data_IF_322256692854
#
_entry.id   IF_322256692854
#
_cell.length_a   1.000
_cell.length_b   1.000
_cell.length_c   1.000
_cell.angle_alpha   90.00
_cell.angle_beta   90.00
_cell.angle_gamma   90.00
#
_symmetry.space_group_name_H-M   'P 1'
#
loop_
_entity.id
_entity.type
_entity.pdbx_description
1 polymer ?
#
# COMPACT_ATOMS: atom_id res chain seq x y z
N UNK A 1 -53.26 -41.46 11.18
CA UNK A 1 -51.97 -41.50 11.05
C UNK A 1 -51.14 -40.05 11.87
N UNK A 2 -51.36 -39.63 12.81
CA UNK A 2 -50.35 -38.64 13.48
C UNK A 2 -49.11 -38.79 14.38
N UNK A 3 -48.21 -37.93 12.86
CA UNK A 3 -46.65 -38.33 13.35
C UNK A 3 -46.27 -37.13 14.83
N UNK A 4 -45.81 -37.44 15.51
CA UNK A 4 -45.31 -36.74 17.10
C UNK A 4 -43.95 -37.02 16.47
N UNK A 5 -43.92 -35.23 16.18
CA UNK A 5 -42.53 -34.91 15.97
C UNK A 5 -41.73 -34.74 17.33
N UNK A 6 -40.75 -35.11 18.13
CA UNK A 6 -40.53 -34.88 19.38
C UNK A 6 -39.98 -34.08 19.70
N UNK A 7 -39.71 -32.79 20.81
CA UNK A 7 -39.69 -31.95 21.09
C UNK A 7 -37.75 -31.39 21.12
N UNK A 8 -37.46 -30.38 20.64
CA UNK A 8 -35.87 -30.29 20.38
C UNK A 8 -35.28 -30.85 21.62
N UNK A 9 -33.83 -31.40 21.60
CA UNK A 9 -33.29 -31.54 22.46
C UNK A 9 -32.97 -29.82 22.85
N UNK A 10 -33.20 -29.19 24.57
CA UNK A 10 -32.53 -28.84 24.95
C UNK A 10 -30.68 -29.03 25.19
N UNK A 11 -29.91 -28.72 24.34
CA UNK A 11 -28.69 -28.71 25.14
C UNK A 11 -28.36 -27.76 26.27
N UNK A 12 -28.47 -28.92 27.00
CA UNK A 12 -27.91 -28.06 28.69
C UNK A 12 -26.37 -27.77 28.41
N UNK A 13 -26.55 -26.00 28.48
CA UNK A 13 -25.20 -24.69 28.18
C UNK A 13 -24.90 -25.65 29.87
N UNK A 14 -24.37 -26.57 29.61
CA UNK A 14 -23.54 -27.07 30.43
C UNK A 14 -22.16 -25.79 31.40
N UNK A 15 -22.42 -24.72 32.24
CA UNK A 15 -21.91 -23.56 32.68
C UNK A 15 -20.45 -24.17 33.07
N UNK A 16 -19.93 -24.55 32.33
CA UNK A 16 -18.19 -24.21 32.13
C UNK A 16 -17.94 -22.64 32.39
N UNK A 17 -18.69 -22.27 33.13
CA UNK A 17 -17.73 -20.71 33.90
C UNK A 17 -16.86 -21.24 33.93
N UNK A 18 -15.61 -21.35 33.44
CA UNK A 18 -14.05 -21.73 33.38
C UNK A 18 -13.11 -19.93 33.60
N UNK A 19 -14.10 -18.87 34.15
CA UNK A 19 -14.03 -17.56 33.97
C UNK A 19 -12.45 -17.87 34.92
N UNK A 20 -11.19 -18.03 34.23
CA UNK A 20 -10.05 -17.85 35.17
C UNK A 20 -9.70 -16.74 34.48
N UNK A 21 -9.70 -15.60 35.86
CA UNK A 21 -9.03 -14.63 35.42
C UNK A 21 -7.74 -14.58 34.71
N UNK A 22 -7.47 -14.69 33.63
CA UNK A 22 -6.56 -14.59 32.80
C UNK A 22 -6.15 -13.27 33.04
N UNK A 23 -5.11 -13.32 34.22
CA UNK A 23 -4.80 -11.88 34.49
C UNK A 23 -3.50 -11.70 33.46
N UNK A 24 -3.91 -11.03 32.45
CA UNK A 24 -3.12 -10.89 31.48
C UNK A 24 -1.48 -10.47 31.74
N UNK A 25 -0.70 -10.62 31.46
CA UNK A 25 1.00 -10.38 31.55
C UNK A 25 1.24 -9.21 30.76
N UNK A 26 0.24 -7.56 30.72
CA UNK A 26 0.55 -6.93 29.66
C UNK A 26 1.55 -6.43 29.88
N UNK A 27 2.65 -6.48 28.87
CA UNK A 27 3.60 -5.22 29.04
C UNK A 27 3.22 -3.86 28.14
N UNK A 28 3.47 -2.56 28.93
CA UNK A 28 2.89 -1.57 27.80
C UNK A 28 4.19 -1.27 27.20
N UNK A 29 3.78 -0.78 25.80
CA UNK A 29 4.65 -0.01 25.06
C UNK A 29 3.74 0.85 24.30
N UNK A 30 4.57 2.51 24.71
CA UNK A 30 4.48 4.02 24.02
C UNK A 30 4.04 3.41 22.81
N UNK A 31 2.93 4.14 22.14
CA UNK A 31 3.05 4.43 20.66
C UNK A 31 2.63 6.04 20.49
N UNK A 32 3.84 5.97 19.55
CA UNK A 32 3.69 7.63 19.05
C UNK A 32 2.64 7.94 18.08
N UNK A 33 1.60 8.54 18.34
CA UNK A 33 0.54 9.18 17.58
C UNK A 33 1.05 10.45 16.68
N UNK A 34 1.09 10.24 14.87
CA UNK A 34 0.79 11.79 14.20
C UNK A 34 0.24 12.29 14.74
N UNK A 35 0.09 13.80 15.11
CA UNK A 35 -0.75 14.66 15.44
C UNK A 35 -1.57 15.46 14.00
N UNK A 36 -2.92 14.79 13.73
CA UNK A 36 -3.43 15.02 12.18
C UNK A 36 -3.67 16.12 12.50
N UNK A 37 -4.14 16.70 13.43
CA UNK A 37 -4.72 18.39 13.70
C UNK A 37 -3.66 19.35 13.31
N UNK A 38 -2.56 18.71 12.90
CA UNK A 38 -0.99 19.23 12.00
C UNK A 38 -1.50 19.09 10.44
N UNK A 39 -1.49 19.70 9.81
CA UNK A 39 -1.21 19.00 8.39
C UNK A 39 -0.18 17.84 8.50
N UNK A 40 -1.07 16.73 7.62
CA UNK A 40 -0.78 15.95 7.19
C UNK A 40 1.17 15.73 7.27
N UNK A 41 1.66 15.15 8.28
CA UNK A 41 3.34 15.34 8.43
C UNK A 41 3.93 14.28 7.09
N UNK A 42 4.89 14.78 6.44
CA UNK A 42 5.77 13.85 4.90
C UNK A 42 5.85 12.72 5.64
N UNK A 43 5.86 12.52 6.96
CA UNK A 43 6.97 11.26 7.11
C UNK A 43 5.94 9.95 6.45
N UNK A 44 5.08 9.71 6.59
CA UNK A 44 4.13 8.27 6.37
C UNK A 44 3.19 9.18 5.18
N UNK A 45 3.16 9.60 4.87
CA UNK A 45 2.16 10.60 3.64
C UNK A 45 2.37 11.85 2.57
N UNK A 46 3.74 11.94 2.33
CA UNK A 46 4.02 12.99 1.45
C UNK A 46 3.31 13.00 0.35
N UNK A 47 2.61 12.45 -0.50
CA UNK A 47 1.53 12.69 -1.17
C UNK A 47 0.39 13.67 -1.05
N UNK A 48 -0.18 13.51 0.76
CA UNK A 48 -1.53 14.41 1.43
C UNK A 48 -0.70 15.46 0.83
N UNK A 49 -1.57 16.30 0.70
CA UNK A 49 -1.63 17.70 0.85
C UNK A 49 -0.51 18.47 0.00
N UNK A 50 0.57 17.51 -1.12
CA UNK A 50 1.59 18.23 -1.91
C UNK A 50 0.81 18.57 -3.65
N UNK A 51 0.69 19.95 -3.50
CA UNK A 51 0.11 20.50 -4.92
C UNK A 51 0.82 19.97 -6.10
N UNK A 52 2.35 19.79 -5.94
CA UNK A 52 3.26 19.41 -7.57
C UNK A 52 3.17 18.07 -7.56
N UNK A 53 2.75 17.30 -6.46
CA UNK A 53 2.42 15.60 -6.45
C UNK A 53 0.84 15.68 -7.58
N UNK A 54 -0.12 16.46 -6.68
CA UNK A 54 -1.17 16.52 -7.37
C UNK A 54 -1.20 16.82 -9.16
N UNK A 55 0.21 17.54 -9.83
CA UNK A 55 -0.12 18.13 -11.13
C UNK A 55 0.37 17.25 -11.66
N UNK A 56 1.52 16.69 -10.95
CA UNK A 56 2.07 15.12 -11.64
C UNK A 56 1.54 14.14 -11.67
N UNK A 57 0.13 13.75 -10.75
CA UNK A 57 -0.45 12.61 -10.64
C UNK A 57 -1.37 13.21 -11.90
N UNK A 58 -2.27 14.16 -12.14
CA UNK A 58 -2.99 14.50 -13.06
C UNK A 58 -2.60 14.77 -14.41
N UNK A 59 -1.33 14.94 -14.36
CA UNK A 59 -0.33 14.68 -15.72
C UNK A 59 -0.36 13.43 -16.34
N UNK A 60 0.08 11.97 -15.66
CA UNK A 60 0.09 10.75 -15.82
C UNK A 60 -0.98 10.18 -16.20
N UNK A 61 -2.26 10.64 -15.27
CA UNK A 61 -3.69 10.22 -15.45
C UNK A 61 -4.18 10.78 -17.20
N UNK A 62 -3.82 11.92 -17.22
CA UNK A 62 -4.56 12.45 -18.46
C UNK A 62 -3.56 12.11 -19.39
N UNK A 63 -2.19 11.42 -19.99
CA UNK A 63 -1.87 10.91 -20.65
C UNK A 63 -1.76 9.45 -20.81
N UNK A 64 -2.41 9.07 -19.91
CA UNK A 64 -2.51 7.32 -19.96
C UNK A 64 -3.94 7.58 -21.34
N UNK A 65 -3.23 6.46 -22.03
CA UNK A 65 -4.37 5.70 -23.23
C UNK A 65 -4.97 4.72 -22.18
N UNK A 66 -5.03 4.25 -21.78
CA UNK A 66 -5.51 2.76 -21.21
C UNK A 66 -6.67 2.79 -20.49
N UNK A 67 -7.03 3.93 -19.93
CA UNK A 67 -8.37 4.21 -19.62
C UNK A 67 -9.16 4.39 -20.82
N UNK A 68 -8.75 5.25 -22.05
CA UNK A 68 -9.55 5.62 -23.27
C UNK A 68 -10.03 4.41 -24.11
N UNK A 69 -8.48 3.59 -24.23
CA UNK A 69 -8.42 2.25 -24.88
C UNK A 69 -9.79 1.09 -24.25
N UNK A 70 -9.59 1.35 -22.66
CA UNK A 70 -10.69 0.95 -22.22
C UNK A 70 -11.84 0.92 -22.17
N UNK A 71 -12.09 2.69 -22.13
CA UNK A 71 -13.70 2.61 -22.38
C UNK A 71 -14.97 2.57 -23.33
N UNK A 72 -13.69 2.10 -24.52
CA UNK A 72 -14.50 1.59 -25.78
C UNK A 72 -14.37 0.01 -26.06
N UNK A 73 -14.22 -1.06 -24.47
CA UNK A 73 -14.36 -2.06 -24.55
C UNK A 73 -15.47 -1.92 -24.01
N UNK A 74 -16.92 -3.17 -24.51
CA UNK A 74 -17.97 -3.18 -24.33
C UNK A 74 -17.95 -4.01 -23.27
N UNK A 75 -17.01 -5.01 -22.50
CA UNK A 75 -17.09 -5.85 -20.99
C UNK A 75 -16.62 -4.42 -20.18
N UNK A 76 -16.35 -3.48 -20.34
CA UNK A 76 -15.90 -2.64 -19.02
C UNK A 76 -17.05 -1.60 -18.82
N UNK A 77 -17.93 -1.78 -20.45
CA UNK A 77 -19.07 -0.48 -20.09
C UNK A 77 -20.35 -1.54 -19.41
N UNK A 78 -20.20 -2.87 -20.14
CA UNK A 78 -21.39 -3.77 -19.11
C UNK A 78 -20.96 -4.01 -17.72
N UNK A 79 -19.66 -4.40 -17.24
CA UNK A 79 -19.29 -3.91 -16.37
C UNK A 79 -19.34 -2.76 -15.42
N UNK A 80 -19.39 -1.89 -15.80
CA UNK A 80 -19.95 -0.13 -15.26
C UNK A 80 -21.29 -0.24 -14.51
N UNK A 81 -22.17 -0.45 -15.43
CA UNK A 81 -23.61 -0.49 -15.56
C UNK A 81 -24.01 -1.35 -14.71
N UNK A 82 -23.27 -2.35 -14.36
CA UNK A 82 -23.69 -4.06 -13.77
C UNK A 82 -23.35 -3.33 -12.04
N UNK A 83 -22.28 -2.86 -11.82
CA UNK A 83 -21.69 -2.19 -11.06
C UNK A 83 -22.16 -1.63 -10.28
N UNK A 84 -22.63 -0.44 -11.10
CA UNK A 84 -23.99 0.76 -10.58
C UNK A 84 -25.27 0.31 -10.31
N UNK A 85 -25.72 -0.93 -10.78
CA UNK A 85 -27.38 -1.15 -10.53
C UNK A 85 -27.15 -2.22 -9.41
N UNK A 86 -25.73 -2.74 -8.98
CA UNK A 86 -25.24 -3.61 -7.63
C UNK A 86 -24.83 -2.96 -6.64
N UNK A 87 -24.10 -1.66 -6.65
CA UNK A 87 -24.23 -1.09 -5.56
C UNK A 87 -24.67 0.64 -5.28
N UNK A 88 -25.26 1.09 -5.98
CA UNK A 88 -26.02 2.66 -6.12
C UNK A 88 -24.45 3.32 -6.30
N UNK A 89 -23.13 2.93 -6.27
CA UNK A 89 -22.12 3.88 -5.98
C UNK A 89 -21.96 5.25 -6.87
N UNK A 90 -22.34 6.21 -6.40
CA UNK A 90 -22.16 7.47 -7.60
C UNK A 90 -21.29 7.78 -7.96
N UNK A 91 -20.14 7.30 -7.82
CA UNK A 91 -18.70 7.68 -9.01
C UNK A 91 -18.80 7.30 -9.99
N UNK A 92 -19.79 6.00 -10.29
CA UNK A 92 -19.61 4.84 -11.81
C UNK A 92 -21.03 5.29 -11.85
N UNK A 93 -22.01 5.90 -11.63
CA UNK A 93 -22.89 6.60 -12.21
C UNK A 93 -23.01 6.54 -13.69
N UNK A 94 -23.99 6.44 -14.54
CA UNK A 94 -24.19 6.42 -15.90
C UNK A 94 -23.61 7.95 -16.39
N UNK A 95 -23.85 9.06 -15.84
CA UNK A 95 -23.84 10.69 -16.05
C UNK A 95 -22.15 10.58 -16.20
N UNK A 96 -21.78 10.21 -15.28
CA UNK A 96 -20.36 10.27 -15.37
C UNK A 96 -19.38 9.44 -16.70
N UNK A 97 -18.63 10.28 -17.14
CA UNK A 97 -17.94 10.01 -18.75
C UNK A 97 -17.06 8.70 -17.48
N UNK A 98 -17.20 7.46 -18.85
CA UNK A 98 -16.66 6.31 -18.40
C UNK A 98 -15.26 6.15 -18.43
N UNK A 99 -14.36 6.42 -18.72
CA UNK A 99 -13.02 7.02 -18.48
C UNK A 99 -12.77 7.80 -17.38
N UNK A 100 -13.64 8.71 -16.17
CA UNK A 100 -13.75 8.94 -14.76
C UNK A 100 -14.15 7.75 -14.11
N UNK A 101 -14.98 6.86 -14.35
CA UNK A 101 -15.84 5.81 -13.42
C UNK A 101 -14.30 4.36 -13.46
N UNK A 102 -14.01 4.30 -14.22
CA UNK A 102 -12.82 3.47 -14.99
C UNK A 102 -11.94 3.63 -13.54
N UNK A 103 -11.41 5.06 -13.22
CA UNK A 103 -10.41 5.53 -12.69
C UNK A 103 -10.85 4.99 -11.14
N UNK A 104 -12.21 4.90 -10.90
CA UNK A 104 -12.63 4.96 -9.12
C UNK A 104 -12.50 3.15 -8.94
N UNK A 105 -12.18 2.48 -10.11
CA UNK A 105 -12.97 0.83 -9.88
C UNK A 105 -11.82 0.47 -8.51
N UNK A 106 -10.72 1.51 -7.96
CA UNK A 106 -9.99 0.79 -7.06
C UNK A 106 -11.03 0.84 -5.36
N UNK A 107 -11.66 1.53 -5.81
CA UNK A 107 -12.66 1.75 -4.00
C UNK A 107 -13.19 0.64 -3.92
N UNK A 108 -14.10 -0.24 -5.31
CA UNK A 108 -14.56 -1.48 -5.61
C UNK A 108 -13.96 -2.66 -5.37
N UNK A 109 -12.41 -2.53 -5.64
CA UNK A 109 -11.65 -3.34 -5.32
C UNK A 109 -11.50 -3.48 -4.20
N UNK A 110 -11.04 -2.44 -3.09
CA UNK A 110 -10.84 -2.48 -1.87
C UNK A 110 -12.84 -3.17 -1.29
N UNK A 111 -13.34 -2.64 -1.61
CA UNK A 111 -14.38 -3.60 -1.01
C UNK A 111 -14.59 -4.78 -1.49
N UNK A 112 -14.29 -5.35 -2.09
CA UNK A 112 -14.40 -6.61 -2.81
C UNK A 112 -13.51 -7.48 -1.49
N UNK A 113 -11.96 -7.19 -1.05
CA UNK A 113 -11.06 -7.93 -0.51
C UNK A 113 -11.60 -7.60 1.09
N UNK A 114 -12.81 -6.59 1.52
CA UNK A 114 -13.12 -6.43 2.58
C UNK A 114 -14.11 -7.82 2.69
N UNK A 115 -14.87 -7.62 1.88
CA UNK A 115 -16.42 -8.35 1.72
C UNK A 115 -15.80 -10.12 1.90
N UNK A 116 -14.57 -10.41 1.20
CA UNK A 116 -13.92 -11.61 1.40
C UNK A 116 -13.45 -12.16 2.54
N UNK A 117 -12.81 -10.80 3.11
CA UNK A 117 -12.20 -11.54 4.32
C UNK A 117 -12.78 -11.76 5.16
N UNK A 118 -14.09 -11.28 5.28
CA UNK A 118 -15.50 -11.16 6.18
C UNK A 118 -16.88 -12.46 5.77
N UNK A 119 -16.18 -13.05 4.81
CA UNK A 119 -16.58 -14.46 3.67
C UNK A 119 -18.59 -13.40 3.95
N UNK A 120 -18.41 -12.83 2.99
CA UNK A 120 -20.05 -12.03 2.70
C UNK A 120 -20.22 -11.86 1.39
N UNK A 121 -21.21 -12.17 0.79
CA UNK A 121 -21.62 -12.06 -0.20
C UNK A 121 -20.95 -10.90 -0.78
N UNK A 122 -20.53 -10.96 -2.36
CA UNK A 122 -19.69 -9.57 -3.26
C UNK A 122 -21.09 -8.65 -3.58
N UNK A 123 -21.01 -7.95 -2.96
CA UNK A 123 -21.88 -6.58 -3.42
C UNK A 123 -23.56 -6.97 -3.48
N UNK A 124 -24.06 -7.59 -2.24
CA UNK A 124 -25.62 -7.92 -1.94
C UNK A 124 -26.33 -7.04 -2.16
N UNK A 125 -27.20 -6.58 -3.18
CA UNK A 125 -28.23 -6.26 -3.68
C UNK A 125 -29.79 -6.75 -4.45
N UNK A 126 -30.58 -5.37 -4.37
CA UNK A 126 -31.73 -6.13 -3.96
C UNK A 126 -32.60 -6.55 -5.75
N UNK A 127 -31.40 -6.25 -6.74
CA UNK A 127 -31.60 -6.97 -7.68
C UNK A 127 -31.43 -8.00 -8.17
N UNK A 128 -30.79 -8.88 -7.69
CA UNK A 128 -30.68 -10.05 -7.65
C UNK A 128 -29.48 -10.22 -8.82
N UNK A 129 -28.52 -9.50 -9.17
CA UNK A 129 -27.04 -9.52 -9.86
C UNK A 129 -26.14 -9.99 -9.16
N UNK A 130 -26.13 -11.08 -9.69
CA UNK A 130 -24.75 -12.09 -9.66
C UNK A 130 -23.35 -11.63 -10.09
N UNK A 131 -22.20 -11.20 -9.02
CA UNK A 131 -20.99 -11.07 -8.83
C UNK A 131 -20.18 -12.21 -10.00
N UNK A 132 -19.54 -11.90 -10.75
CA UNK A 132 -19.08 -13.28 -11.70
C UNK A 132 -17.34 -12.93 -11.35
N UNK A 133 -16.33 -14.09 -11.56
CA UNK A 133 -15.04 -14.11 -11.64
C UNK A 133 -14.76 -13.31 -12.74
N UNK A 134 -15.07 -12.97 -13.52
CA UNK A 134 -14.33 -11.89 -15.01
C UNK A 134 -15.01 -10.96 -14.19
N UNK A 135 -16.03 -10.27 -13.96
CA UNK A 135 -16.59 -8.68 -13.18
C UNK A 135 -15.43 -8.48 -12.57
N UNK A 136 -14.42 -9.64 -11.28
CA UNK A 136 -13.30 -9.11 -10.44
C UNK A 136 -12.26 -8.92 -11.32
N UNK A 137 -11.81 -9.66 -12.17
CA UNK A 137 -10.72 -10.11 -13.05
C UNK A 137 -10.51 -8.47 -13.45
N UNK A 138 -11.36 -7.94 -14.01
CA UNK A 138 -11.61 -6.79 -15.31
C UNK A 138 -11.49 -5.22 -14.33
N UNK A 139 -12.07 -5.53 -12.81
CA UNK A 139 -12.02 -4.72 -11.94
C UNK A 139 -10.52 -4.73 -11.19
N UNK A 140 -10.15 -5.75 -10.84
CA UNK A 140 -8.45 -5.70 -10.59
C UNK A 140 -8.08 -5.28 -11.63
N UNK A 141 -7.58 -5.56 -12.64
CA UNK A 141 -6.71 -4.95 -13.65
C UNK A 141 -6.78 -3.67 -13.61
N UNK A 142 -8.29 -2.63 -13.62
CA UNK A 142 -7.89 -1.33 -13.24
C UNK A 142 -7.53 -0.42 -12.22
N UNK A 143 -8.00 -1.25 -10.79
CA UNK A 143 -7.54 -1.04 -9.96
C UNK A 143 -5.94 -1.01 -9.43
N UNK A 144 -5.37 -2.22 -10.27
CA UNK A 144 -3.90 -2.69 -10.15
C UNK A 144 -3.32 -1.04 -10.75
N UNK A 145 -3.89 -0.96 -11.90
CA UNK A 145 -3.21 -0.20 -12.85
C UNK A 145 -3.81 1.18 -12.36
N UNK A 146 -4.59 2.06 -12.05
CA UNK A 146 -4.80 3.30 -10.96
C UNK A 146 -4.12 3.20 -10.04
N UNK A 147 -3.49 1.86 -9.61
CA UNK A 147 -2.45 2.10 -7.99
C UNK A 147 -1.25 2.63 -8.90
N UNK A 148 -0.83 2.14 -9.51
CA UNK A 148 0.53 1.72 -10.33
C UNK A 148 0.84 3.57 -10.77
N UNK A 149 -0.40 4.11 -11.58
CA UNK A 149 -0.07 5.18 -12.46
C UNK A 149 -0.12 6.41 -11.22
N UNK A 150 -0.54 6.27 -10.17
CA UNK A 150 -0.58 7.22 -8.67
C UNK A 150 1.46 7.21 -8.29
N UNK A 151 1.76 5.83 -7.85
CA UNK A 151 3.29 6.19 -8.06
C UNK A 151 4.10 6.25 -8.48
N UNK A 152 3.98 5.65 -9.38
CA UNK A 152 5.04 4.93 -10.95
C UNK A 152 4.89 5.96 -12.04
N UNK A 153 3.80 6.65 -12.63
CA UNK A 153 3.13 6.95 -13.12
C UNK A 153 3.27 6.19 -14.97
N UNK A 154 3.88 6.93 -15.82
CA UNK A 154 3.71 5.78 -16.95
C UNK A 154 5.45 5.41 -17.40
N UNK A 155 6.12 5.66 -16.95
CA UNK A 155 7.38 5.05 -17.58
C UNK A 155 8.71 6.20 -15.90
N UNK A 156 9.81 5.60 -16.62
CA UNK A 156 10.82 5.92 -14.85
C UNK A 156 10.47 7.12 -14.63
N UNK A 157 10.87 8.38 -15.41
CA UNK A 157 11.10 9.61 -15.32
C UNK A 157 9.75 10.09 -14.05
N UNK A 158 8.80 9.64 -14.54
CA UNK A 158 7.54 9.82 -13.85
C UNK A 158 7.77 9.17 -12.20
N UNK A 159 8.07 8.05 -12.37
CA UNK A 159 8.02 7.31 -10.81
C UNK A 159 9.30 8.17 -10.57
N UNK A 160 10.64 8.12 -10.85
CA UNK A 160 11.50 9.16 -9.51
C UNK A 160 10.84 10.22 -9.22
N UNK A 161 9.94 11.15 -9.99
CA UNK A 161 9.79 12.63 -9.32
C UNK A 161 8.40 12.30 -8.58
N UNK A 162 7.07 11.36 -9.10
CA UNK A 162 6.10 11.50 -8.42
C UNK A 162 5.98 10.29 -6.80
N UNK A 163 7.27 9.42 -6.59
CA UNK A 163 7.27 8.70 -5.98
C UNK A 163 8.54 9.52 -4.57
N UNK A 164 9.09 9.97 -5.46
CA UNK A 164 9.42 10.68 -4.27
C UNK A 164 8.81 11.50 -2.93
N UNK A 165 7.76 12.46 -3.89
CA UNK A 165 7.06 13.68 -3.40
C UNK A 165 5.93 12.69 -2.54
N UNK A 166 5.31 11.57 -3.34
CA UNK A 166 4.82 10.50 -2.20
C UNK A 166 5.13 9.91 -1.32
N UNK A 167 6.40 9.42 -0.94
CA UNK A 167 7.05 9.02 0.11
C UNK A 167 7.63 10.34 1.47
N UNK A 168 7.60 11.13 0.74
CA UNK A 168 8.05 12.22 1.72
C UNK A 168 9.12 12.02 2.42
N UNK A 169 9.21 11.86 3.66
CA UNK A 169 9.93 11.90 4.56
C UNK A 169 10.68 10.38 4.86
N UNK A 170 10.19 9.39 4.89
CA UNK A 170 10.11 8.20 5.12
C UNK A 170 11.46 8.11 4.86
N UNK A 171 11.72 7.62 3.43
CA UNK A 171 13.59 7.24 3.42
C UNK A 171 14.11 7.68 4.02
N UNK A 172 14.49 9.34 4.10
CA UNK A 172 15.37 9.67 4.68
C UNK A 172 15.36 9.77 6.09
N UNK A 173 13.75 9.07 6.91
CA UNK A 173 14.24 8.59 8.50
C UNK A 173 14.90 7.53 8.70
N UNK A 174 14.29 6.79 7.23
CA UNK A 174 14.91 5.05 7.53
C UNK A 174 16.41 5.33 8.04
N UNK A 175 17.29 6.04 6.50
CA UNK A 175 18.54 6.25 6.83
C UNK A 175 18.86 7.08 7.72
N UNK A 176 18.16 7.88 8.43
CA UNK A 176 18.61 8.34 9.78
C UNK A 176 18.77 7.80 11.04
N UNK A 177 18.09 6.61 10.88
CA UNK A 177 18.07 5.76 12.00
C UNK A 177 19.03 4.79 11.99
N UNK A 178 19.80 4.60 10.36
CA UNK A 178 20.60 3.53 10.47
C UNK A 178 21.74 4.21 11.07
N UNK A 179 21.56 5.15 10.26
CA UNK A 179 23.18 6.40 10.06
C UNK A 179 23.63 6.10 12.02
N UNK A 180 22.31 6.62 13.02
CA UNK A 180 22.52 6.77 14.03
C UNK A 180 22.94 5.59 14.95
N UNK A 181 22.93 4.60 14.67
CA UNK A 181 23.34 3.24 15.23
C UNK A 181 24.40 2.61 14.84
N UNK A 182 25.29 3.11 13.51
CA UNK A 182 26.41 2.85 12.88
C UNK A 182 27.36 3.92 13.52
N UNK A 183 26.63 5.38 13.82
CA UNK A 183 28.10 6.05 14.72
C UNK A 183 27.82 6.29 16.12
N UNK A 184 26.90 5.53 16.39
CA UNK A 184 26.62 4.75 18.12
C UNK A 184 26.13 5.85 18.95
N UNK A 185 25.14 7.04 18.10
CA UNK A 185 24.71 8.08 18.35
C UNK A 185 23.03 7.32 19.30
N UNK A 186 22.30 6.47 18.52
CA UNK A 186 21.11 5.58 18.95
C UNK A 186 21.49 4.39 19.21
N UNK A 187 21.19 4.07 20.29
CA UNK A 187 20.68 2.82 20.91
C UNK A 187 19.60 1.53 20.59
N UNK A 188 18.91 2.47 19.47
CA UNK A 188 17.59 1.56 19.03
C UNK A 188 17.84 0.58 18.30
N UNK A 189 17.01 -0.91 18.74
CA UNK A 189 17.33 -2.07 17.66
C UNK A 189 16.18 -2.03 17.44
N UNK A 190 14.92 -1.43 17.07
CA UNK A 190 13.71 -1.57 16.30
C UNK A 190 13.13 -0.37 16.16
N UNK A 191 12.66 0.11 15.05
CA UNK A 191 11.79 1.03 14.88
C UNK A 191 10.75 0.60 13.96
N UNK A 192 9.13 1.21 14.14
CA UNK A 192 7.79 0.13 13.82
C UNK A 192 7.49 1.71 13.31
N UNK A 193 7.04 1.76 11.63
CA UNK A 193 6.32 2.46 11.51
C UNK A 193 4.91 2.05 10.88
N UNK A 194 4.02 2.05 11.66
CA UNK A 194 2.51 1.59 11.59
C UNK A 194 1.72 2.49 10.22
N UNK A 195 1.73 2.01 8.85
CA UNK A 195 0.91 3.20 7.91
C UNK A 195 -0.12 2.34 7.16
N UNK A 196 -0.10 3.03 6.12
CA UNK A 196 -1.36 2.90 5.04
C UNK A 196 -0.20 1.70 4.09
N UNK A 197 -1.32 0.88 3.19
CA UNK A 197 -0.97 0.45 1.66
C UNK A 197 -0.25 1.41 0.80
N UNK A 198 -0.93 2.74 0.95
CA UNK A 198 0.03 3.90 0.19
C UNK A 198 1.32 4.30 0.63
N UNK A 199 1.56 4.27 1.81
CA UNK A 199 2.76 4.68 2.78
C UNK A 199 4.07 3.70 2.08
N UNK A 200 3.80 2.30 2.03
CA UNK A 200 4.44 0.91 1.53
C UNK A 200 4.72 1.03 -0.29
N UNK A 201 3.83 1.27 -1.34
CA UNK A 201 3.74 1.37 -2.94
C UNK A 201 4.50 2.90 -2.63
N UNK A 202 4.05 3.89 -2.21
CA UNK A 202 5.20 5.36 -2.26
C UNK A 202 6.53 4.66 -2.27
N UNK A 203 6.89 4.09 -0.96
CA UNK A 203 8.35 3.96 -0.56
C UNK A 203 8.72 2.37 -1.36
N UNK A 204 7.75 1.85 -1.47
CA UNK A 204 8.60 0.65 -3.05
C UNK A 204 8.86 1.24 -4.17
N UNK A 205 7.87 2.09 -4.73
CA UNK A 205 8.08 2.90 -5.75
C UNK A 205 9.27 3.91 -5.96
N UNK A 206 9.84 4.71 -4.59
CA UNK A 206 10.66 5.62 -4.57
C UNK A 206 11.86 4.70 -4.52
N UNK A 207 12.31 3.15 -4.15
CA UNK A 207 13.10 2.38 -3.61
C UNK A 207 13.54 1.92 -5.22
N UNK A 208 12.42 2.16 -6.26
CA UNK A 208 12.80 1.74 -7.94
C UNK A 208 12.38 0.54 -8.54
N UNK A 209 11.57 -0.15 -7.34
CA UNK A 209 10.62 -1.32 -7.74
C UNK A 209 9.92 -1.33 -8.80
N UNK A 210 9.51 -2.28 -9.23
CA UNK A 210 7.94 -2.07 -9.83
C UNK A 210 7.19 -3.48 -9.64
N UNK A 211 6.03 -3.48 -10.57
CA UNK A 211 5.32 -4.88 -10.67
C UNK A 211 5.06 -5.83 -9.22
N UNK A 212 5.30 -5.25 -7.90
CA UNK A 212 5.28 -5.53 -6.95
C UNK A 212 3.50 -5.70 -6.94
N UNK A 213 3.00 -6.94 -5.67
CA UNK A 213 1.73 -6.91 -5.41
C UNK A 213 1.08 -6.13 -4.23
N UNK A 214 -0.26 -5.41 -4.65
CA UNK A 214 -0.57 -4.23 -4.17
C UNK A 214 -0.69 -4.78 -2.05
N UNK A 215 -0.34 -4.08 -1.46
CA UNK A 215 -0.20 -4.43 0.17
C UNK A 215 -1.46 -5.12 0.59
N UNK A 216 -1.85 -6.47 0.98
CA UNK A 216 -2.94 -6.63 1.92
C UNK A 216 -3.00 -6.61 3.09
N UNK A 217 -4.04 -6.73 4.32
CA UNK A 217 -3.73 -6.54 5.07
C UNK A 217 -2.52 -6.91 5.96
N UNK A 218 -1.72 -6.68 6.78
CA UNK A 218 -0.11 -6.49 7.29
C UNK A 218 0.70 -7.10 6.66
N UNK A 219 0.40 -6.46 5.22
CA UNK A 219 1.66 -6.47 4.02
C UNK A 219 2.77 -5.38 4.86
N UNK A 220 3.96 -5.51 4.52
CA UNK A 220 5.39 -5.06 5.12
C UNK A 220 6.27 -4.79 4.20
N UNK A 221 6.53 -3.56 4.90
CA UNK A 221 8.85 -3.96 4.50
C UNK A 221 9.37 -3.59 5.52
N UNK A 222 10.32 -4.97 5.72
CA UNK A 222 11.19 -4.51 6.45
C UNK A 222 13.11 -4.35 6.07
N UNK A 223 13.39 -3.51 6.76
CA UNK A 223 14.61 -3.12 6.43
C UNK A 223 15.96 -3.43 7.52
N UNK A 224 16.69 -4.27 7.64
CA UNK A 224 17.76 -4.82 8.65
C UNK A 224 19.16 -4.12 8.21
N UNK A 225 19.29 -3.63 9.54
CA UNK A 225 20.94 -3.16 9.30
C UNK A 225 21.81 -4.15 10.04
N UNK A 226 22.91 -4.71 9.12
CA UNK A 226 23.86 -5.95 9.62
C UNK A 226 25.01 -5.36 9.87
N UNK A 227 25.67 -5.70 10.97
CA UNK A 227 27.39 -5.79 11.10
C UNK A 227 27.35 -7.01 10.38
N UNK A 228 28.86 -7.19 9.88
CA UNK A 228 29.62 -7.78 9.03
C UNK A 228 30.97 -8.26 10.62
N UNK A 229 31.41 -8.79 10.19
CA UNK A 229 32.69 -9.35 10.80
C UNK A 229 33.49 -8.63 11.49
N UNK A 230 34.15 -8.17 10.22
CA UNK A 230 34.97 -6.92 9.57
C UNK A 230 34.68 -5.28 9.90
N UNK A 231 33.36 -5.28 10.59
CA UNK A 231 33.02 -3.83 11.11
C UNK A 231 32.44 -3.02 9.57
N UNK A 232 32.37 -3.87 8.94
CA UNK A 232 31.24 -3.12 7.95
C UNK A 232 29.85 -3.43 7.89
N UNK A 233 29.24 -2.05 7.85
CA UNK A 233 27.42 -2.49 7.67
C UNK A 233 27.10 -2.91 6.42
N UNK A 234 25.57 -3.49 6.16
CA UNK A 234 25.07 -3.86 5.70
C UNK A 234 23.45 -3.84 5.53
N UNK A 235 22.66 -3.17 4.69
CA UNK A 235 21.21 -3.25 4.70
C UNK A 235 20.95 -4.23 4.15
N UNK A 236 19.22 -5.08 4.49
CA UNK A 236 18.96 -6.10 3.79
C UNK A 236 17.54 -5.62 3.56
N UNK A 237 17.06 -5.62 2.13
CA UNK A 237 15.25 -4.95 2.22
C UNK A 237 14.67 -6.34 2.35
N UNK A 238 13.31 -6.38 2.53
CA UNK A 238 12.35 -7.12 2.07
C UNK A 238 11.15 -6.44 1.70
N UNK A 239 10.10 -7.16 1.14
CA UNK A 239 8.51 -6.67 1.08
C UNK A 239 7.61 -8.08 1.23
N UNK A 240 6.46 -7.94 2.01
CA UNK A 240 5.76 -9.01 1.75
C UNK A 240 4.54 -8.37 1.76
N UNK A 241 3.67 -8.76 0.86
CA UNK A 241 2.51 -8.16 0.22
C UNK A 241 1.08 -8.71 1.16
N UNK A 242 1.63 -9.63 2.11
CA UNK A 242 0.54 -10.05 3.11
C UNK A 242 1.54 -10.87 4.26
N UNK A 243 0.28 -11.13 5.37
CA UNK A 243 0.81 -12.13 6.67
C UNK A 243 0.53 -13.81 6.26
N UNK A 244 0.44 -14.24 5.04
CA UNK A 244 0.37 -15.49 4.44
C UNK A 244 1.34 -16.04 4.59
N UNK A 245 2.77 -14.93 4.31
CA UNK A 245 3.81 -15.48 3.89
C UNK A 245 4.90 -15.54 4.64
N UNK A 246 5.01 -15.07 5.90
CA UNK A 246 5.85 -15.49 6.60
C UNK A 246 7.04 -16.20 7.07
N UNK A 247 6.81 -17.24 6.56
CA UNK A 247 7.84 -18.61 6.08
C UNK A 247 8.78 -18.15 5.95
N UNK A 248 8.94 -17.57 3.82
CA UNK A 248 9.59 -17.14 3.68
C UNK A 248 9.90 -15.45 2.88
N UNK A 249 10.56 -15.16 4.23
CA UNK A 249 10.80 -13.60 3.32
C UNK A 249 12.07 -13.46 2.90
N UNK A 250 11.92 -13.26 1.36
CA UNK A 250 13.13 -12.49 0.59
C UNK A 250 13.61 -11.66 0.84
N UNK A 251 14.77 -11.64 1.29
CA UNK A 251 15.76 -10.23 1.25
C UNK A 251 16.19 -9.89 -0.20
N UNK A 252 16.36 -8.86 -0.77
CA UNK A 252 16.69 -8.40 -1.99
C UNK A 252 17.45 -7.40 -1.78
N UNK A 253 18.50 -7.00 -2.62
CA UNK A 253 19.25 -5.82 -3.32
C UNK A 253 18.36 -4.25 -3.24
N UNK A 254 19.09 -3.43 -3.01
CA UNK A 254 18.62 -1.95 -3.12
C UNK A 254 18.51 -1.80 -4.60
N UNK A 255 17.99 -1.38 -5.73
CA UNK A 255 18.50 -0.82 -7.36
C UNK A 255 19.29 0.17 -7.23
N UNK A 256 20.30 0.45 -7.13
CA UNK A 256 21.26 1.37 -7.30
C UNK A 256 21.29 2.34 -8.07
N UNK A 257 22.13 3.22 -8.72
CA UNK A 257 22.30 4.47 -9.31
C UNK A 257 20.57 4.80 -10.43
N UNK A 258 19.99 4.91 -9.43
CA UNK A 258 18.10 5.21 -10.14
C UNK A 258 17.52 4.67 -11.40
N UNK A 259 18.11 3.19 -11.30
CA UNK A 259 17.46 1.79 -11.89
C UNK A 259 16.04 1.94 -11.00
N UNK A 260 15.23 1.76 -11.99
CA UNK A 260 13.75 0.77 -11.71
C UNK A 260 13.75 -0.73 -12.66
N UNK A 261 13.26 -1.30 -11.28
CA UNK A 261 13.63 -2.53 -11.58
C UNK A 261 12.16 -3.40 -11.56
N UNK A 262 12.18 -4.57 -12.02
CA UNK A 262 10.61 -5.04 -11.59
C UNK A 262 10.90 -5.84 -10.18
N UNK A 263 10.07 -6.16 -9.02
CA UNK A 263 10.19 -7.31 -8.18
C UNK A 263 10.46 -8.00 -8.54
N UNK A 264 9.74 -8.69 -9.24
CA UNK A 264 10.14 -10.46 -9.93
C UNK A 264 11.42 -10.55 -10.42
N UNK A 265 12.22 -9.56 -10.74
CA UNK A 265 13.92 -9.46 -11.61
C UNK A 265 14.86 -9.23 -10.22
N UNK A 266 14.20 -8.85 -8.90
CA UNK A 266 14.95 -8.41 -8.17
C UNK A 266 16.30 -9.80 -7.82
N UNK A 267 17.64 -9.26 -7.26
CA UNK A 267 18.40 -9.86 -7.10
C UNK A 267 18.14 -10.06 -5.30
N UNK A 268 18.61 -11.50 -4.59
CA UNK A 268 18.26 -11.84 -3.49
C UNK A 268 20.11 -11.75 -2.88
N UNK A 269 19.65 -10.47 -2.05
CA UNK A 269 21.20 -10.41 -1.43
C UNK A 269 21.05 -9.05 -0.51
N UNK A 270 22.06 -8.06 -0.10
CA UNK A 270 22.22 -7.27 0.87
C UNK A 270 22.79 -6.01 0.06
N UNK A 271 23.08 -4.80 0.33
CA UNK A 271 23.04 -3.51 0.06
C UNK A 271 24.19 -2.90 0.74
N UNK A 272 25.80 -2.41 0.29
CA UNK A 272 26.40 -1.67 1.46
C UNK A 272 25.66 -0.42 2.16
N UNK A 273 25.76 -0.15 3.40
CA UNK A 273 25.45 0.32 3.95
C UNK A 273 25.56 1.81 3.59
N UNK A 274 26.67 2.42 2.96
CA UNK A 274 27.08 3.66 2.47
C UNK A 274 26.61 4.11 0.90
N UNK A 275 26.29 2.51 0.51
CA UNK A 275 26.09 2.52 -1.01
C UNK A 275 24.36 3.19 -1.06
N UNK A 276 23.98 2.08 0.13
CA UNK A 276 22.06 2.33 0.67
C UNK A 276 21.96 3.83 0.90
N UNK A 277 22.72 4.37 2.17
CA UNK A 277 22.45 5.87 2.02
C UNK A 277 23.06 6.83 0.65
N UNK A 278 23.53 6.52 0.39
CA UNK A 278 24.30 7.14 -1.11
C UNK A 278 23.08 7.37 -2.07
N UNK A 279 22.54 6.13 -2.25
CA UNK A 279 21.29 6.33 -3.63
C UNK A 279 20.11 6.51 -2.72
N UNK A 280 19.94 6.72 -1.76
CA UNK A 280 18.22 7.50 -1.16
C UNK A 280 18.68 9.08 -0.69
N UNK A 281 19.93 9.40 -0.46
CA UNK A 281 20.14 10.52 -0.02
C UNK A 281 20.40 11.82 -1.08
N UNK A 282 21.05 11.08 -2.31
CA UNK A 282 21.21 11.49 -3.62
C UNK A 282 21.63 11.54 -4.85
N UNK A 283 21.69 10.13 -4.93
CA UNK A 283 20.33 9.52 -6.24
C UNK A 283 19.02 10.22 -6.40
N UNK A 284 18.24 8.80 -5.47
CA UNK A 284 16.99 9.38 -5.29
C UNK A 284 16.61 10.73 -4.59
N UNK A 285 17.64 11.33 -4.22
CA UNK A 285 17.41 12.72 -3.39
C UNK A 285 16.12 12.58 -2.66
N UNK A 286 15.98 11.86 -1.91
CA UNK A 286 15.08 12.18 -0.63
C UNK A 286 14.93 12.91 -0.06
N UNK A 287 13.14 13.80 0.27
CA UNK A 287 13.11 14.70 1.34
C UNK A 287 13.73 14.97 2.04
N UNK A 288 14.65 15.59 3.17
CA UNK A 288 15.35 15.67 3.66
C UNK A 288 14.67 16.04 5.42
N UNK A 289 13.78 16.76 5.12
CA UNK A 289 13.10 17.35 6.04
C UNK A 289 11.08 18.16 5.43
N UNK A 290 10.63 18.54 6.62
CA UNK A 290 9.33 18.83 6.70
C UNK A 290 9.53 20.32 6.41
N UNK A 291 10.67 21.12 5.71
CA UNK A 291 11.09 22.47 5.21
C UNK A 291 11.37 22.24 3.84
N UNK A 292 11.67 21.03 3.44
CA UNK A 292 12.22 20.84 2.45
C UNK A 292 11.05 20.42 1.69
N UNK A 293 10.36 19.69 2.21
CA UNK A 293 8.85 19.01 1.65
C UNK A 293 8.05 20.45 1.16
N UNK A 294 8.13 21.38 2.05
CA UNK A 294 6.89 22.39 2.17
C UNK A 294 7.69 23.46 1.40
N UNK A 295 8.90 23.47 0.90
CA UNK A 295 9.63 24.90 -0.26
C UNK A 295 9.16 23.36 -1.71
N UNK A 296 8.77 22.67 -1.70
CA UNK A 296 8.53 22.02 -2.90
C UNK A 296 7.34 22.50 -3.62
N UNK A 297 6.44 22.46 -2.18
CA UNK A 297 4.97 22.77 -2.49
C UNK A 297 5.26 24.41 -3.34
N UNK A 298 5.48 25.13 -2.76
CA UNK A 298 5.52 26.56 -3.27
C UNK A 298 6.16 26.88 -4.62
N UNK A 299 7.26 26.11 -5.14
CA UNK A 299 7.39 26.14 -6.29
C UNK A 299 6.74 26.21 -7.67
N UNK A 300 5.10 25.37 -7.41
CA UNK A 300 4.11 25.23 -8.23
C UNK A 300 3.00 26.01 -8.23
N UNK A 301 2.85 26.98 -7.26
CA UNK A 301 2.16 28.79 -7.10
C UNK A 301 2.88 29.71 -7.82
#
# INVERSE_FOLDING_TARGET
SNTHEPPPERYDDDDDDDSYPVQGQYQTIKIHLADMSVQYLPLLHGHKNNPLYNVLKADAFQRSSVFTVSSLNPAYIDLLQKLYQMTGFDAIRPEVPIVQRLQVLQTLYQQIAIERAHRMRLFANRNHIWFEPNDERLIRTMAEYTVRLRYQGLDGDDQRRMSRLAAGTLPIEIVNAFRGVVNGESPRKLALYSAHDNTIMALLSHLGYRDWDVPQFGGHCIFELHQDRDRTWSVRFAYNDSIDRLERIRYVQLPLNHEIVNWSDTVAGHTDFAQFEHTLRHERQSIKNDVDWNEQVKVTL
#
